data_IF_106374103804
#
_entry.id   IF_106374103804
#
_cell.length_a   1.000
_cell.length_b   1.000
_cell.length_c   1.000
_cell.angle_alpha   90.00
_cell.angle_beta   90.00
_cell.angle_gamma   90.00
#
_symmetry.space_group_name_H-M   'P 1'
#
loop_
_entity.id
_entity.type
_entity.pdbx_description
1 polymer ?
#
# COMPACT_ATOMS: atom_id res chain seq x y z
N UNK A 1 14.81 -24.87 -0.31
CA UNK A 1 15.25 -24.68 -1.57
C UNK A 1 15.15 -24.31 -2.88
N UNK A 2 14.20 -25.67 -3.49
CA UNK A 2 13.64 -25.79 -4.54
C UNK A 2 12.30 -24.87 -4.60
N UNK A 3 11.42 -24.90 -3.35
CA UNK A 3 10.50 -23.58 -3.59
C UNK A 3 10.64 -22.47 -3.29
N UNK A 4 11.62 -22.06 -2.89
CA UNK A 4 11.63 -20.84 -2.34
C UNK A 4 12.44 -20.24 -3.76
N UNK A 5 13.41 -20.74 -4.44
CA UNK A 5 13.79 -20.75 -5.62
C UNK A 5 12.41 -19.96 -6.59
N UNK A 6 11.29 -21.21 -6.56
CA UNK A 6 10.72 -21.25 -7.61
C UNK A 6 9.35 -20.03 -6.93
N UNK A 7 9.42 -19.60 -5.62
CA UNK A 7 8.48 -18.16 -5.16
C UNK A 7 9.24 -17.52 -5.42
N UNK A 8 10.92 -17.06 -5.45
CA UNK A 8 11.40 -15.68 -5.57
C UNK A 8 11.40 -15.43 -7.20
N UNK A 9 11.27 -16.53 -8.06
CA UNK A 9 11.03 -16.18 -9.80
C UNK A 9 9.76 -15.75 -9.69
N UNK A 10 8.58 -15.85 -9.06
CA UNK A 10 7.11 -15.78 -9.07
C UNK A 10 7.12 -14.34 -8.71
N UNK A 11 7.77 -14.18 -7.69
CA UNK A 11 7.63 -12.70 -7.20
C UNK A 11 7.94 -11.89 -7.93
N UNK A 12 9.21 -12.17 -8.54
CA UNK A 12 9.60 -10.87 -9.54
C UNK A 12 9.07 -10.56 -10.97
N UNK A 13 8.62 -11.90 -11.25
CA UNK A 13 7.77 -11.73 -12.69
C UNK A 13 6.25 -10.97 -12.33
N UNK A 14 6.05 -11.20 -11.19
CA UNK A 14 4.81 -9.99 -10.39
C UNK A 14 5.50 -8.97 -10.49
N UNK A 15 6.52 -8.64 -9.94
CA UNK A 15 6.51 -7.23 -9.58
C UNK A 15 7.03 -6.71 -11.03
N UNK A 16 7.46 -6.89 -11.68
CA UNK A 16 7.91 -6.72 -13.13
C UNK A 16 6.54 -6.33 -13.97
N UNK A 17 5.37 -7.05 -13.74
CA UNK A 17 4.12 -7.00 -14.18
C UNK A 17 3.28 -5.81 -14.00
N UNK A 18 3.27 -5.26 -12.38
CA UNK A 18 3.07 -4.22 -11.69
C UNK A 18 3.45 -3.31 -12.70
N UNK A 19 5.10 -3.12 -12.54
CA UNK A 19 5.93 -1.93 -13.11
C UNK A 19 5.26 -1.76 -14.49
N UNK A 20 4.95 -2.62 -15.40
CA UNK A 20 4.68 -2.33 -16.75
C UNK A 20 3.84 -1.74 -17.01
N UNK A 21 2.41 -2.65 -15.93
CA UNK A 21 1.21 -2.21 -16.02
C UNK A 21 0.43 -0.42 -15.56
N UNK A 22 2.04 0.32 -14.56
CA UNK A 22 1.57 1.19 -14.08
C UNK A 22 2.26 2.14 -15.31
N UNK A 23 3.31 1.45 -15.74
CA UNK A 23 4.28 2.39 -16.86
C UNK A 23 2.87 2.49 -17.87
N UNK A 24 2.35 1.68 -18.49
CA UNK A 24 1.32 1.64 -19.27
C UNK A 24 -0.52 2.77 -19.00
N UNK A 25 -0.22 2.64 -17.81
CA UNK A 25 -1.25 3.73 -17.06
C UNK A 25 -1.33 4.83 -17.39
N UNK A 26 0.13 5.36 -17.32
CA UNK A 26 0.74 6.42 -17.52
C UNK A 26 1.08 6.95 -18.35
N UNK A 27 1.36 6.16 -19.69
CA UNK A 27 1.48 6.06 -21.28
C UNK A 27 0.38 6.63 -21.98
N UNK A 28 -1.07 5.81 -21.50
CA UNK A 28 -1.69 6.53 -21.95
C UNK A 28 -2.92 7.24 -21.49
N UNK A 29 -2.32 7.61 -20.00
CA UNK A 29 -3.55 8.76 -19.05
C UNK A 29 -4.62 8.33 -18.72
N UNK A 30 -5.52 9.49 -18.88
CA UNK A 30 -6.89 8.44 -18.07
C UNK A 30 -6.53 8.38 -16.69
N UNK A 31 -7.34 8.29 -16.07
CA UNK A 31 -7.30 8.50 -14.54
C UNK A 31 -6.14 7.85 -14.25
N UNK A 32 -5.32 8.08 -14.58
CA UNK A 32 -4.05 7.31 -13.63
C UNK A 32 -4.58 7.20 -12.06
N UNK A 33 -4.26 8.28 -11.22
CA UNK A 33 -4.60 8.23 -10.10
C UNK A 33 -5.24 7.04 -9.46
N UNK A 34 -6.61 6.45 -10.06
CA UNK A 34 -7.34 5.38 -10.29
C UNK A 34 -6.48 3.96 -10.13
N UNK A 35 -6.08 4.11 -11.50
CA UNK A 35 -6.07 3.01 -12.32
C UNK A 35 -4.14 2.74 -11.32
N UNK A 36 -3.53 3.51 -10.55
CA UNK A 36 -2.42 3.19 -10.02
C UNK A 36 -2.71 2.59 -9.13
N UNK A 37 -4.07 3.42 -7.81
CA UNK A 37 -4.67 2.80 -6.88
C UNK A 37 -5.00 1.07 -6.86
N UNK A 38 -5.78 0.84 -8.00
CA UNK A 38 -6.38 -0.54 -8.26
C UNK A 38 -5.45 -1.51 -8.36
N UNK A 39 -4.25 -1.08 -9.02
CA UNK A 39 -2.82 -2.02 -9.62
C UNK A 39 -2.23 -2.29 -8.30
N UNK A 40 -1.97 -1.21 -7.30
CA UNK A 40 -1.41 -1.40 -5.97
C UNK A 40 -2.32 -2.03 -5.24
N UNK A 41 -3.48 -1.91 -4.81
CA UNK A 41 -4.31 -2.92 -4.31
C UNK A 41 -4.25 -4.22 -4.81
N UNK A 42 -4.65 -4.49 -6.25
CA UNK A 42 -4.66 -5.88 -6.83
C UNK A 42 -3.22 -6.71 -6.05
N UNK A 43 -2.10 -6.02 -6.43
CA UNK A 43 -0.75 -6.89 -6.10
C UNK A 43 -0.85 -6.88 -4.47
N UNK A 44 -1.17 -6.28 -3.66
CA UNK A 44 -1.33 -6.35 -2.46
C UNK A 44 -2.34 -7.81 -2.46
N UNK A 45 -2.92 -7.94 -2.63
CA UNK A 45 -4.11 -9.01 -2.47
C UNK A 45 -3.21 -10.37 -3.12
N UNK A 46 -2.28 -10.63 -4.39
CA UNK A 46 -1.70 -11.96 -4.85
C UNK A 46 -0.71 -12.34 -3.87
N UNK A 47 0.09 -11.37 -2.95
CA UNK A 47 1.13 -11.85 -2.26
C UNK A 47 0.68 -11.83 -0.51
N UNK A 48 1.57 -12.49 -0.10
CA UNK A 48 1.68 -12.91 1.49
C UNK A 48 2.58 -11.49 1.91
N UNK A 49 1.45 -10.43 2.52
CA UNK A 49 1.34 -9.21 3.25
C UNK A 49 2.37 -9.28 3.34
N UNK A 50 3.58 -8.82 3.74
CA UNK A 50 4.26 -7.98 5.08
C UNK A 50 5.01 -6.56 5.03
N UNK A 51 5.66 -5.84 5.73
CA UNK A 51 6.38 -4.23 5.52
C UNK A 51 7.14 -5.20 4.32
N UNK A 52 7.89 -5.65 4.19
CA UNK A 52 8.71 -5.88 2.81
C UNK A 52 8.12 -5.94 1.84
N UNK A 53 7.37 -6.82 1.59
CA UNK A 53 6.33 -7.04 0.63
C UNK A 53 6.05 -5.67 -0.22
N UNK A 54 5.37 -5.00 0.71
CA UNK A 54 4.75 -3.45 0.95
C UNK A 54 5.53 -2.43 0.09
N UNK A 55 6.93 -3.14 0.64
CA UNK A 55 7.84 -1.90 -0.03
C UNK A 55 8.24 -2.39 -1.05
N UNK A 56 8.69 -3.90 -1.61
CA UNK A 56 8.60 -3.99 -3.08
C UNK A 56 7.34 -3.99 -4.16
N UNK A 57 5.92 -3.59 -3.83
CA UNK A 57 5.36 -3.06 -4.17
C UNK A 57 4.82 -1.74 -4.54
N UNK A 58 5.25 -1.04 -3.66
CA UNK A 58 5.43 0.41 -3.79
C UNK A 58 6.68 0.75 -4.66
N UNK A 59 8.06 0.41 -4.51
CA UNK A 59 9.24 0.27 -5.55
C UNK A 59 8.74 -0.31 -7.08
N UNK A 60 8.14 -1.10 -7.34
CA UNK A 60 7.88 -1.61 -8.68
C UNK A 60 6.77 -0.38 -8.96
N UNK A 61 6.46 0.01 -8.51
CA UNK A 61 5.04 1.29 -8.50
C UNK A 61 6.08 2.25 -9.27
N UNK A 62 6.49 2.68 -8.22
CA UNK A 62 7.52 3.81 -8.45
C UNK A 62 8.47 4.10 -9.73
N UNK A 63 8.55 2.56 -9.91
CA UNK A 63 9.62 2.72 -11.14
C UNK A 63 8.95 2.51 -12.53
N UNK A 64 7.38 1.91 -12.36
CA UNK A 64 6.74 2.22 -13.68
C UNK A 64 6.43 3.78 -13.79
N UNK A 65 5.86 4.65 -12.56
CA UNK A 65 6.03 5.83 -12.68
C UNK A 65 7.02 6.65 -13.23
N UNK A 66 8.24 6.40 -13.27
CA UNK A 66 9.35 6.88 -13.74
C UNK A 66 9.41 6.73 -14.83
N UNK A 67 9.06 5.24 -15.52
CA UNK A 67 9.88 4.72 -16.79
C UNK A 67 8.81 5.46 -17.72
N UNK A 68 7.17 5.26 -17.14
CA UNK A 68 6.20 5.96 -17.96
C UNK A 68 6.36 7.12 -18.54
N UNK A 69 6.73 7.97 -17.01
CA UNK A 69 6.80 9.85 -17.22
C UNK A 69 8.28 9.85 -18.26
N UNK A 70 8.99 9.25 -18.04
CA UNK A 70 10.34 9.33 -19.30
C UNK A 70 9.62 9.10 -20.06
N UNK A 71 8.96 7.85 -20.34
CA UNK A 71 8.70 7.93 -22.11
C UNK A 71 7.70 8.94 -23.27
N UNK A 72 6.88 9.37 -21.70
CA UNK A 72 6.19 10.82 -22.57
C UNK A 72 7.18 11.72 -22.38
N UNK A 73 7.97 12.13 -21.41
CA UNK A 73 9.00 13.57 -21.73
C UNK A 73 9.78 12.74 -23.37
N UNK A 74 10.02 11.85 -23.47
CA UNK A 74 10.93 11.77 -24.91
C UNK A 74 10.26 11.65 -25.94
N UNK A 75 8.62 11.45 -26.04
CA UNK A 75 8.38 11.47 -27.02
C UNK A 75 7.67 13.06 -27.69
N UNK A 76 7.70 14.03 -26.72
CA UNK A 76 7.00 15.25 -27.11
C UNK A 76 7.48 16.02 -26.32
N UNK A 77 8.42 17.08 -26.93
CA UNK A 77 9.22 18.29 -25.78
C UNK A 77 8.13 19.34 -25.27
N UNK A 78 6.90 19.00 -25.54
CA UNK A 78 5.52 20.17 -24.59
C UNK A 78 5.25 19.61 -23.69
N UNK A 79 5.35 17.81 -23.10
CA UNK A 79 4.27 17.17 -22.11
C UNK A 79 5.21 17.39 -20.88
N UNK A 80 5.42 18.26 -20.55
CA UNK A 80 6.88 18.47 -19.41
C UNK A 80 5.11 18.80 -18.65
N UNK A 81 4.12 19.26 -18.32
CA UNK A 81 3.19 19.56 -17.56
C UNK A 81 2.38 18.65 -17.23
N UNK A 82 2.44 17.47 -18.13
CA UNK A 82 1.66 16.42 -18.82
C UNK A 82 1.96 15.59 -17.54
N UNK A 83 3.55 14.99 -17.85
CA UNK A 83 3.94 14.11 -17.20
C UNK A 83 4.12 14.32 -15.84
N UNK A 84 4.42 15.74 -14.76
CA UNK A 84 4.37 16.40 -14.01
C UNK A 84 2.75 15.78 -13.40
N UNK A 85 2.15 16.40 -13.83
CA UNK A 85 0.30 16.06 -13.50
C UNK A 85 0.08 14.47 -13.07
N UNK A 86 0.91 13.49 -14.19
CA UNK A 86 0.48 11.89 -14.24
C UNK A 86 1.28 11.68 -13.36
N UNK A 87 2.91 12.03 -12.53
CA UNK A 87 3.51 11.23 -11.19
C UNK A 87 2.87 11.94 -10.00
N UNK A 88 2.43 13.27 -10.28
CA UNK A 88 1.61 13.58 -8.75
C UNK A 88 0.19 12.82 -9.19
N UNK A 89 -0.27 12.13 -9.95
CA UNK A 89 -1.41 11.60 -9.51
C UNK A 89 -1.16 10.00 -9.29
N UNK A 90 -0.19 9.70 -9.87
CA UNK A 90 0.27 8.38 -9.22
C UNK A 90 0.33 8.51 -8.42
N UNK A 91 1.30 8.96 -7.50
CA UNK A 91 1.91 8.93 -6.21
C UNK A 91 0.67 9.19 -4.96
N UNK A 92 -0.33 10.20 -5.53
CA UNK A 92 -1.22 10.03 -4.58
C UNK A 92 -2.26 8.77 -5.06
N UNK A 93 -2.24 8.12 -6.26
CA UNK A 93 -2.77 6.92 -6.06
C UNK A 93 -1.98 5.55 -5.24
N UNK A 94 -0.70 5.72 -4.99
CA UNK A 94 -0.08 4.76 -4.50
C UNK A 94 -0.40 4.88 -2.72
N UNK A 95 -0.31 6.82 -2.31
CA UNK A 95 -0.79 6.85 -0.86
C UNK A 95 -2.33 6.32 -0.70
N UNK A 96 -3.35 6.88 -1.49
CA UNK A 96 -4.30 6.37 -1.13
C UNK A 96 -4.57 4.97 -1.34
N UNK A 97 -4.09 4.07 -2.01
CA UNK A 97 -4.16 2.73 -1.92
C UNK A 97 -3.11 1.66 -0.37
N UNK A 98 -2.14 2.70 0.24
CA UNK A 98 -2.09 2.48 1.21
C UNK A 98 -2.50 2.89 2.51
N UNK A 99 -3.32 3.87 2.14
CA UNK A 99 -4.34 4.43 3.31
C UNK A 99 -5.60 3.43 3.18
N UNK A 100 -6.19 2.90 2.36
CA UNK A 100 -6.82 2.02 2.14
C UNK A 100 -6.50 0.47 3.07
N UNK A 101 -5.09 0.41 2.60
CA UNK A 101 -4.82 -1.02 3.69
C UNK A 101 -5.34 -0.58 4.87
N UNK A 102 -4.72 0.60 5.22
CA UNK A 102 -4.51 0.28 6.64
C UNK A 102 -6.20 1.05 7.43
N UNK A 103 -7.10 1.50 6.56
CA UNK A 103 -8.37 1.25 6.80
C UNK A 103 -9.05 -0.31 7.18
N UNK A 104 -9.01 -0.73 5.96
CA UNK A 104 -9.19 -2.29 6.03
C UNK A 104 -8.54 -2.93 7.43
N UNK A 105 -7.09 -2.78 7.89
CA UNK A 105 -6.46 -3.27 8.91
C UNK A 105 -7.71 -2.76 10.33
N UNK A 106 -7.86 -1.54 10.43
CA UNK A 106 -8.85 -0.83 11.60
C UNK A 106 -9.83 -2.23 11.44
N UNK A 107 -10.61 -2.25 10.39
CA UNK A 107 -12.09 -2.97 10.31
C UNK A 107 -11.88 -4.35 10.18
N UNK A 108 -10.56 -5.07 9.79
CA UNK A 108 -10.52 -6.49 10.22
C UNK A 108 -10.54 -6.64 11.79
N UNK A 109 -9.54 -5.90 12.17
CA UNK A 109 -9.65 -5.89 14.08
C UNK A 109 -10.85 -5.40 14.55
N UNK A 110 -11.79 -4.41 14.33
CA UNK A 110 -12.90 -4.81 14.60
C UNK A 110 -13.86 -5.67 14.92
N UNK A 111 -14.06 -5.92 13.46
CA UNK A 111 -15.27 -6.99 12.84
C UNK A 111 -14.96 -8.36 14.34
N UNK A 112 -13.29 -8.53 14.29
CA UNK A 112 -13.09 -9.80 15.03
C UNK A 112 -13.91 -9.57 16.68
N UNK A 113 -12.86 -8.51 17.30
CA UNK A 113 -13.73 -7.89 18.25
C UNK A 113 -15.10 -8.20 18.67
N UNK A 114 -16.18 -7.81 17.33
CA UNK A 114 -17.88 -7.67 17.84
C UNK A 114 -17.84 -9.24 17.39
N UNK A 115 -17.09 -9.96 16.69
CA UNK A 115 -17.67 -11.56 16.48
C UNK A 115 -16.78 -12.84 17.26
N UNK A 116 -16.13 -12.06 18.51
CA UNK A 116 -15.21 -13.22 19.66
C UNK A 116 -14.80 -13.69 18.85
N UNK A 117 -14.21 -13.52 17.48
CA UNK A 117 -12.61 -13.99 16.83
C UNK A 117 -11.82 -13.19 17.79
N UNK A 118 -10.88 -14.19 17.84
CA UNK A 118 -9.61 -14.14 18.76
C UNK A 118 -8.34 -13.83 17.92
N UNK A 119 -8.00 -12.92 17.33
CA UNK A 119 -6.33 -11.98 17.62
C UNK A 119 -5.03 -12.25 18.42
N UNK A 120 -4.60 -13.44 18.23
CA UNK A 120 -3.41 -12.83 19.69
C UNK A 120 -3.06 -12.01 19.89
N UNK A 121 -2.24 -11.20 21.45
CA UNK A 121 -1.82 -10.06 21.66
C UNK A 121 -0.85 -10.00 20.61
N UNK A 122 0.00 -10.98 20.08
CA UNK A 122 1.67 -10.74 19.60
C UNK A 122 1.36 -10.52 18.02
N UNK A 123 0.18 -11.45 17.79
CA UNK A 123 -0.38 -10.51 15.89
C UNK A 123 -0.35 -9.87 15.78
N UNK A 124 -1.74 -9.11 17.04
CA UNK A 124 -1.67 -7.38 17.17
C UNK A 124 -0.98 -6.41 16.98
N UNK A 125 -0.04 -6.88 17.99
CA UNK A 125 1.06 -6.24 18.00
C UNK A 125 2.45 -6.21 17.10
N UNK A 126 2.35 -7.09 16.63
CA UNK A 126 3.06 -7.00 15.35
C UNK A 126 2.46 -6.38 14.02
N UNK A 127 1.60 -6.32 13.68
CA UNK A 127 0.55 -6.00 12.63
C UNK A 127 0.78 -4.62 13.28
N UNK A 128 0.43 -4.13 14.20
CA UNK A 128 0.69 -2.31 14.74
C UNK A 128 1.93 -2.07 14.30
N UNK A 129 2.81 -2.85 14.47
CA UNK A 129 4.45 -2.19 14.48
C UNK A 129 4.45 -2.03 13.12
N UNK A 130 4.31 -3.00 12.11
CA UNK A 130 4.18 -3.24 10.55
C UNK A 130 3.64 -1.81 10.06
N UNK A 131 2.45 -1.37 10.47
CA UNK A 131 1.31 -0.55 10.21
C UNK A 131 2.05 1.18 10.67
N UNK A 132 2.73 1.22 11.52
CA UNK A 132 3.64 2.05 12.22
C UNK A 132 4.56 2.67 11.21
N UNK A 133 5.09 2.10 10.48
CA UNK A 133 6.70 1.79 9.65
C UNK A 133 5.48 2.39 8.15
N UNK A 134 4.51 1.87 7.91
CA UNK A 134 4.04 2.45 6.80
C UNK A 134 4.30 3.59 6.17
N UNK A 135 3.84 4.85 6.80
CA UNK A 135 4.10 6.22 6.44
C UNK A 135 5.36 6.30 6.08
N UNK A 136 6.49 6.03 6.38
CA UNK A 136 8.03 6.30 6.64
C UNK A 136 8.20 4.69 5.35
N UNK A 137 8.12 4.27 5.48
CA UNK A 137 8.29 3.42 3.99
C UNK A 137 7.81 4.00 2.90
N UNK A 138 6.93 4.35 2.77
CA UNK A 138 5.91 4.91 1.59
C UNK A 138 6.78 6.87 1.15
N UNK A 139 7.20 7.29 2.68
CA UNK A 139 8.29 8.52 2.25
C UNK A 139 9.74 7.89 2.06
N UNK A 140 10.46 6.99 2.40
CA UNK A 140 11.52 6.14 2.02
C UNK A 140 11.66 6.31 0.49
N UNK A 141 10.73 5.44 0.15
CA UNK A 141 10.88 5.07 -1.48
C UNK A 141 10.85 6.22 -2.06
N UNK A 142 9.54 7.51 -2.44
CA UNK A 142 9.34 8.62 -3.29
C UNK A 142 10.52 9.47 -2.75
N UNK A 143 11.09 9.22 -1.87
CA UNK A 143 12.61 9.56 -1.62
C UNK A 143 13.98 9.11 -2.99
N UNK A 144 13.63 8.57 -2.43
CA UNK A 144 15.05 7.36 -3.02
C UNK A 144 14.89 7.03 -4.48
N UNK A 145 13.21 7.20 -4.90
CA UNK A 145 12.61 7.45 -6.59
C UNK A 145 13.32 8.94 -7.05
N UNK A 146 12.67 10.32 -5.93
CA UNK A 146 13.00 10.98 -6.48
C UNK A 146 14.94 11.25 -6.77
N UNK A 147 15.40 10.81 -5.62
CA UNK A 147 17.16 10.86 -6.17
C UNK A 147 18.08 10.11 -6.94
N UNK A 148 17.35 9.02 -8.02
CA UNK A 148 17.47 8.44 -9.08
C UNK A 148 16.94 8.96 -10.23
N UNK A 149 15.85 9.70 -10.41
CA UNK A 149 15.35 10.86 -11.46
C UNK A 149 16.33 12.05 -12.01
N UNK A 150 16.22 11.98 -12.84
CA UNK A 150 16.30 13.43 -13.44
C UNK A 150 15.61 14.47 -13.95
N UNK A 151 16.20 15.44 -14.03
CA UNK A 151 14.68 16.55 -14.83
C UNK A 151 13.81 16.85 -13.82
N UNK A 152 12.71 17.05 -14.51
CA UNK A 152 11.17 17.17 -14.72
C UNK A 152 10.65 16.33 -13.68
N UNK A 153 11.22 14.51 -13.45
CA UNK A 153 10.56 13.94 -13.07
C UNK A 153 11.11 13.86 -11.51
N UNK A 154 12.78 13.95 -11.20
CA UNK A 154 13.12 14.51 -9.97
C UNK A 154 12.59 15.63 -9.23
N UNK A 155 12.43 17.00 -10.00
CA UNK A 155 11.80 18.06 -9.39
C UNK A 155 10.33 18.15 -8.57
N UNK A 156 9.56 17.19 -9.70
CA UNK A 156 8.40 17.16 -9.22
C UNK A 156 8.40 15.65 -7.85
N UNK A 157 8.74 14.69 -8.14
CA UNK A 157 9.06 13.59 -7.13
C UNK A 157 9.27 14.61 -5.26
N UNK A 158 10.21 15.10 -5.63
CA UNK A 158 10.84 15.98 -5.02
C UNK A 158 10.36 17.49 -4.43
N UNK A 159 9.10 17.73 -4.71
CA UNK A 159 8.03 19.03 -4.55
C UNK A 159 7.00 17.51 -3.90
N UNK A 160 6.79 16.82 -4.37
CA UNK A 160 5.63 15.74 -3.53
C UNK A 160 6.14 15.14 -2.24
N UNK A 161 7.75 14.73 -2.37
CA UNK A 161 7.99 14.72 -0.87
C UNK A 161 8.03 15.72 0.22
N UNK A 162 8.39 16.91 -0.35
CA UNK A 162 8.26 18.06 0.57
C UNK A 162 6.67 18.12 0.93
N UNK A 163 5.95 18.20 0.16
CA UNK A 163 4.57 18.26 0.60
C UNK A 163 4.08 18.01 1.54
N UNK A 164 4.38 15.98 1.11
CA UNK A 164 3.89 15.38 2.49
C UNK A 164 4.32 15.51 3.31
N UNK A 165 6.12 15.53 3.49
CA UNK A 165 6.36 15.72 4.99
C UNK A 165 5.60 17.19 5.58
N UNK A 166 5.39 18.66 4.75
CA UNK A 166 4.74 19.76 5.46
C UNK A 166 2.78 19.49 5.74
N UNK A 167 2.43 18.93 5.00
CA UNK A 167 0.88 18.80 4.85
C UNK A 167 0.30 17.27 5.44
N UNK A 168 1.33 16.30 5.49
CA UNK A 168 0.99 14.84 5.90
C UNK A 168 0.77 14.25 4.64
N UNK A 169 0.70 12.70 4.40
CA UNK A 169 -0.49 11.60 3.73
C UNK A 169 -1.78 11.26 4.04
N UNK A 170 -2.34 10.84 3.06
CA UNK A 170 -3.44 9.80 3.40
C UNK A 170 -3.55 8.65 4.29
N UNK A 171 -2.10 8.50 4.02
CA UNK A 171 -1.61 7.25 5.27
C UNK A 171 -1.09 7.93 6.24
N UNK A 172 -0.79 8.06 6.64
CA UNK A 172 -0.69 9.62 7.77
C UNK A 172 -1.85 9.38 8.81
N UNK A 173 -2.43 10.28 8.23
CA UNK A 173 -3.95 10.85 8.41
C UNK A 173 -4.90 9.46 9.03
N UNK A 174 -4.81 8.17 8.00
CA UNK A 174 -5.95 6.96 8.77
C UNK A 174 -4.98 6.41 9.62
N UNK A 175 -3.71 5.94 9.91
CA UNK A 175 -3.15 5.06 10.49
C UNK A 175 -3.03 5.79 11.78
N UNK A 176 -3.23 6.66 12.15
CA UNK A 176 -3.53 7.88 13.08
C UNK A 176 -5.62 6.90 13.83
N UNK A 177 -6.07 7.00 13.49
CA UNK A 177 -7.28 6.30 13.81
C UNK A 177 -6.79 4.26 14.08
N UNK A 178 -6.02 3.51 13.10
CA UNK A 178 -5.56 2.53 12.83
C UNK A 178 -5.04 1.93 14.02
N UNK A 179 -4.13 2.67 14.56
CA UNK A 179 -3.20 2.49 15.50
C UNK A 179 -3.89 2.58 16.79
N UNK A 180 -4.99 3.76 16.76
CA UNK A 180 -5.90 3.68 18.23
C UNK A 180 -6.26 2.67 18.67
N UNK A 181 -7.11 1.95 17.25
CA UNK A 181 -8.07 0.86 17.39
C UNK A 181 -7.25 -0.55 17.79
N UNK A 182 -5.91 -0.58 16.68
CA UNK A 182 -4.54 -1.84 17.36
C UNK A 182 -4.83 -1.49 19.00
N UNK A 183 -4.05 -0.44 19.93
CA UNK A 183 -3.53 -0.03 21.05
C UNK A 183 -4.95 -0.30 21.86
N UNK A 184 -6.27 -0.61 21.44
CA UNK A 184 -7.24 -0.25 22.10
C UNK A 184 -7.60 -1.75 22.70
N UNK A 185 -6.97 -2.62 21.11
CA UNK A 185 -8.10 -4.53 21.50
C UNK A 185 -6.15 -5.00 21.98
N UNK A 186 -5.29 -4.37 21.92
CA UNK A 186 -3.91 -5.35 22.86
C UNK A 186 -5.00 -5.00 24.11
N UNK A 187 -5.28 -3.81 24.32
CA UNK A 187 -5.13 -3.65 25.92
C UNK A 187 -6.20 -4.50 26.11
N UNK A 188 -7.34 -5.00 25.58
CA UNK A 188 -8.31 -5.58 25.75
C UNK A 188 -7.87 -7.24 26.20
N UNK A 189 -7.47 -7.68 25.04
CA UNK A 189 -7.22 -8.47 25.46
C UNK A 189 -6.21 -9.73 26.81
N UNK A 190 -5.67 -8.49 26.94
CA UNK A 190 -4.97 -8.43 28.24
C UNK A 190 -5.56 -9.26 29.45
N UNK A 191 -7.14 -8.92 29.67
CA UNK A 191 -7.81 -9.15 30.72
C UNK A 191 -8.18 -10.57 30.08
N UNK A 192 -8.21 -11.62 29.05
CA UNK A 192 -8.53 -12.77 28.46
C UNK A 192 -7.66 -13.65 28.30
N UNK A 193 -6.69 -13.19 28.24
CA UNK A 193 -5.81 -14.10 28.32
C UNK A 193 -4.95 -14.95 29.17
N UNK A 194 -5.32 -15.08 30.60
CA UNK A 194 -5.00 -15.48 31.75
C UNK A 194 -5.92 -17.15 31.69
N UNK A 195 -6.41 -17.27 30.97
CA UNK A 195 -6.90 -18.78 31.21
C UNK A 195 -6.93 -19.62 29.95
N UNK A 196 -6.13 -19.48 28.63
CA UNK A 196 -5.65 -19.91 27.34
C UNK A 196 -4.45 -19.96 27.08
N UNK A 197 -3.43 -20.71 27.70
CA UNK A 197 -2.64 -21.68 27.79
C UNK A 197 -2.18 -21.84 26.10
N UNK A 198 -1.15 -21.96 25.56
CA UNK A 198 -0.69 -22.90 24.37
C UNK A 198 -0.86 -22.50 22.99
N UNK A 199 -0.93 -21.78 21.98
CA UNK A 199 -0.38 -22.58 20.61
C UNK A 199 0.10 -21.62 20.06
N UNK A 200 1.76 -22.00 19.73
CA UNK A 200 2.36 -22.19 17.90
C UNK A 200 2.20 -21.03 17.00
N UNK A 201 3.29 -19.91 17.43
CA UNK A 201 4.00 -19.67 16.04
C UNK A 201 3.73 -19.39 14.54
N UNK A 202 2.27 -19.27 14.22
CA UNK A 202 2.18 -19.14 12.85
C UNK A 202 1.19 -18.09 12.48
N UNK A 203 0.91 -17.06 13.50
CA UNK A 203 -0.41 -16.42 13.29
C UNK A 203 0.03 -15.26 12.38
N UNK A 204 1.13 -14.40 12.31
CA UNK A 204 1.00 -13.32 11.07
C UNK A 204 0.46 -13.26 9.94
N UNK A 205 -0.10 -14.50 9.45
CA UNK A 205 -0.33 -14.63 7.60
C UNK A 205 -1.54 -14.39 7.84
N UNK A 206 -2.67 -14.59 8.55
CA UNK A 206 -3.99 -14.91 9.33
C UNK A 206 -4.87 -13.72 8.54
N UNK A 207 -4.11 -12.58 9.94
CA UNK A 207 -4.65 -11.18 9.72
C UNK A 207 -4.14 -10.54 8.51
N UNK A 208 -3.48 -10.45 7.73
CA UNK A 208 -2.92 -10.09 6.88
C UNK A 208 -3.56 -10.27 5.35
N UNK A 209 -3.60 -11.32 5.64
CA UNK A 209 -4.85 -12.17 4.41
C UNK A 209 -5.94 -11.67 4.41
N UNK A 210 -6.95 -11.74 5.89
CA UNK A 210 -7.89 -11.17 6.47
C UNK A 210 -7.87 -9.54 5.61
N UNK A 211 -6.88 -8.76 6.30
CA UNK A 211 -7.11 -7.34 5.50
C UNK A 211 -6.74 -7.17 4.34
N UNK A 212 -6.35 -7.68 3.30
CA UNK A 212 -6.46 -7.76 2.21
C UNK A 212 -8.09 -8.57 1.41
N UNK A 213 -8.32 -9.30 2.30
CA UNK A 213 -10.13 -9.59 1.66
C UNK A 213 -10.40 -8.61 1.74
N UNK A 214 -10.30 -7.85 3.09
CA UNK A 214 -11.53 -6.79 3.44
C UNK A 214 -10.81 -5.56 2.20
N UNK A 215 -10.50 -5.03 1.98
CA UNK A 215 -10.02 -4.39 0.62
C UNK A 215 -10.67 -4.46 -0.48
N UNK A 216 -10.77 -5.56 -0.94
CA UNK A 216 -11.71 -5.92 -1.89
C UNK A 216 -13.15 -5.92 -1.62
N UNK A 217 -14.05 -6.19 -0.40
CA UNK A 217 -15.05 -5.45 0.02
C UNK A 217 -14.97 -4.04 0.32
N UNK A 218 -14.61 -3.95 0.64
CA UNK A 218 -14.43 -1.92 0.36
C UNK A 218 -14.72 -1.40 -1.15
N UNK A 219 -13.91 -1.86 -1.76
CA UNK A 219 -13.84 -1.12 -3.45
C UNK A 219 -15.02 -1.89 -3.86
N UNK A 220 -15.86 -2.81 -3.74
CA UNK A 220 -17.06 -3.67 -4.39
C UNK A 220 -18.28 -3.19 -3.97
N UNK A 221 -18.08 -2.31 -2.57
CA UNK A 221 -19.20 -1.67 -2.11
C UNK A 221 -19.00 -0.30 -2.56
N UNK A 222 -18.13 0.56 -2.62
CA UNK A 222 -17.89 2.01 -3.33
C UNK A 222 -18.41 1.51 -4.80
N UNK A 223 -17.92 0.57 -5.74
CA UNK A 223 -17.95 0.41 -6.67
C UNK A 223 -20.00 0.37 -6.89
N UNK A 224 -20.55 -0.15 -6.11
CA UNK A 224 -21.94 -0.38 -6.12
C UNK A 224 -22.74 0.69 -5.85
N UNK A 225 -21.86 1.94 -4.96
CA UNK A 225 -22.72 3.36 -5.11
C UNK A 225 -22.32 4.26 -5.84
N UNK A 226 -21.55 4.18 -6.61
CA UNK A 226 -20.98 5.05 -7.55
C UNK A 226 -22.26 4.88 -8.95
N UNK A 227 -22.21 3.43 -9.05
CA UNK A 227 -23.48 3.02 -10.03
C UNK A 227 -25.09 3.75 -9.84
N UNK A 228 -25.46 4.25 -8.53
CA UNK A 228 -26.49 4.29 -8.58
C UNK A 228 -26.84 5.90 -8.09
N UNK A 229 -25.93 6.34 -8.68
CA UNK A 229 -25.83 8.13 -8.84
C UNK A 229 -25.63 8.48 -10.09
#
# INVERSE_FOLDING_TARGET
MQNESNRTMHDQDDMAQLEADVREAIIHGGDVKEAVRRLTLKSMQAHRLDIQSLGRIATAVMQGVHDGAQQKLEQTSEQSHTAQSQISHAVSGLDTAFAQFAEASKLVVEEAAGKAQQFSREELTKTRADLATLEELFMDILQQSASVAKGVIAETLNDLFTHAQRNGTTIGAQLQETLATFTHQISSVGQAQFEAGLQLSQATADLLHKIAAGVLSGISEQAKHEKNK
#
